data_IF_497558620131
#
_entry.id   IF_497558620131
#
_cell.length_a   1.000
_cell.length_b   1.000
_cell.length_c   1.000
_cell.angle_alpha   90.00
_cell.angle_beta   90.00
_cell.angle_gamma   90.00
#
_symmetry.space_group_name_H-M   'P 1'
#
loop_
_entity.id
_entity.type
_entity.pdbx_description
1 polymer ?
#
# COMPACT_ATOMS: atom_id res chain seq x y z
N UNK A 1 -8.37 18.15 -42.84
CA UNK A 1 -7.38 18.96 -42.46
C UNK A 1 -8.46 19.02 -40.90
N UNK A 2 -8.46 18.24 -39.74
CA UNK A 2 -9.07 18.48 -38.64
C UNK A 2 -8.42 19.87 -38.22
N UNK A 3 -9.45 20.78 -37.73
CA UNK A 3 -8.81 21.91 -36.96
C UNK A 3 -9.14 21.49 -35.70
N UNK A 4 -7.73 21.27 -35.03
CA UNK A 4 -7.89 21.07 -33.80
C UNK A 4 -8.79 22.12 -32.76
N UNK A 5 -9.67 21.65 -32.24
CA UNK A 5 -10.41 22.45 -31.17
C UNK A 5 -9.76 22.74 -29.89
N UNK A 6 -8.88 23.80 -29.63
CA UNK A 6 -8.46 23.90 -28.38
C UNK A 6 -9.26 24.34 -27.42
N UNK A 7 -10.25 23.45 -26.94
CA UNK A 7 -10.96 23.38 -25.77
C UNK A 7 -10.29 22.33 -25.15
N UNK A 8 -10.32 23.16 -23.85
CA UNK A 8 -9.38 22.71 -22.07
C UNK A 8 -10.58 21.29 -22.06
N UNK A 9 -10.02 20.36 -22.16
CA UNK A 9 -10.64 18.82 -21.62
C UNK A 9 -11.41 18.92 -20.51
N UNK A 10 -12.68 18.69 -20.49
CA UNK A 10 -13.76 18.52 -19.39
C UNK A 10 -13.05 17.83 -18.33
N UNK A 11 -13.40 18.34 -17.24
CA UNK A 11 -12.92 17.55 -16.00
C UNK A 11 -13.66 16.86 -15.57
N UNK A 12 -12.73 15.73 -15.05
CA UNK A 12 -12.96 14.56 -14.56
C UNK A 12 -14.47 14.54 -13.23
N UNK A 13 -15.21 13.75 -14.11
CA UNK A 13 -16.32 12.98 -12.25
C UNK A 13 -16.08 12.16 -11.74
N UNK A 14 -16.20 12.22 -10.71
CA UNK A 14 -15.93 11.17 -9.82
C UNK A 14 -16.41 9.49 -10.08
N UNK A 15 -17.24 9.43 -11.07
CA UNK A 15 -17.49 8.16 -11.62
C UNK A 15 -16.62 7.84 -12.45
N UNK A 16 -16.17 8.75 -13.47
CA UNK A 16 -14.55 8.47 -14.11
C UNK A 16 -13.29 7.65 -13.26
N UNK A 17 -13.04 8.62 -11.97
CA UNK A 17 -11.64 8.10 -11.40
C UNK A 17 -12.28 6.65 -11.03
N UNK A 18 -12.88 6.49 -10.13
CA UNK A 18 -14.13 5.10 -9.49
C UNK A 18 -13.92 4.08 -10.93
N UNK A 19 -14.11 4.50 -12.27
CA UNK A 19 -13.96 3.44 -13.20
C UNK A 19 -12.30 3.29 -13.36
N UNK A 20 -11.18 3.97 -13.16
CA UNK A 20 -10.23 3.56 -13.55
C UNK A 20 -9.30 2.49 -12.20
N UNK A 21 -10.30 2.32 -10.86
CA UNK A 21 -9.90 1.64 -10.28
C UNK A 21 -9.86 0.18 -10.43
N UNK A 22 -8.15 -0.20 -10.26
CA UNK A 22 -8.63 -2.19 -10.50
C UNK A 22 -9.26 -2.70 -10.70
N UNK A 23 -10.00 -2.86 -9.63
CA UNK A 23 -11.04 -3.87 -9.06
C UNK A 23 -12.18 -3.93 -9.99
N UNK A 24 -12.76 -2.74 -10.71
CA UNK A 24 -13.99 -2.35 -11.46
C UNK A 24 -13.44 -3.18 -12.53
N UNK A 25 -12.62 -2.82 -13.60
CA UNK A 25 -12.48 -3.30 -14.56
C UNK A 25 -11.98 -4.86 -14.57
N UNK A 26 -11.36 -5.25 -13.98
CA UNK A 26 -10.36 -6.44 -13.52
C UNK A 26 -11.49 -7.62 -13.23
N UNK A 27 -12.89 -7.17 -12.59
CA UNK A 27 -13.93 -8.14 -12.40
C UNK A 27 -14.71 -8.17 -13.37
N UNK A 28 -14.79 -7.11 -14.40
CA UNK A 28 -16.09 -7.00 -15.28
C UNK A 28 -15.78 -8.04 -16.70
N UNK A 29 -14.63 -8.57 -16.51
CA UNK A 29 -14.89 -8.97 -18.16
C UNK A 29 -13.45 -10.48 -17.28
N UNK A 30 -14.42 -11.51 -17.84
CA UNK A 30 -13.30 -13.11 -17.25
C UNK A 30 -12.60 -13.03 -18.43
N UNK A 31 -12.33 -12.32 -19.72
CA UNK A 31 -11.10 -12.50 -20.40
C UNK A 31 -9.94 -11.75 -20.28
N UNK A 32 -10.41 -10.68 -19.37
CA UNK A 32 -9.12 -9.93 -18.93
C UNK A 32 -8.35 -10.39 -17.99
N UNK A 33 -9.15 -11.41 -17.54
CA UNK A 33 -8.47 -12.67 -16.17
C UNK A 33 -7.63 -13.93 -16.94
N UNK A 34 -7.56 -13.38 -18.20
CA UNK A 34 -6.92 -14.95 -19.19
C UNK A 34 -5.39 -13.80 -19.90
N UNK A 35 -5.48 -12.78 -19.29
CA UNK A 35 -4.75 -11.75 -20.38
C UNK A 35 -4.06 -10.90 -19.01
N UNK A 36 -4.37 -11.27 -17.96
CA UNK A 36 -3.85 -10.19 -17.19
C UNK A 36 -3.38 -11.39 -15.74
N UNK A 37 -2.52 -10.82 -15.19
CA UNK A 37 -1.93 -11.32 -13.64
C UNK A 37 -2.78 -11.91 -12.88
N UNK A 38 -2.67 -12.85 -12.49
CA UNK A 38 -3.22 -13.30 -11.64
C UNK A 38 -3.59 -11.97 -10.08
N UNK A 39 -4.77 -12.02 -9.75
CA UNK A 39 -5.21 -11.43 -8.20
C UNK A 39 -5.73 -11.81 -7.55
N UNK A 40 -5.84 -11.40 -6.59
CA UNK A 40 -6.20 -11.55 -5.11
C UNK A 40 -6.68 -9.97 -4.81
N UNK A 41 -8.02 -9.60 -4.48
CA UNK A 41 -8.23 -8.19 -4.07
C UNK A 41 -9.12 -8.28 -2.63
N UNK A 42 -8.04 -7.35 -1.88
CA UNK A 42 -8.81 -8.03 -0.01
C UNK A 42 -9.49 -6.47 0.05
N UNK A 43 -10.38 -6.31 0.90
CA UNK A 43 -11.18 -4.79 1.25
C UNK A 43 -9.85 -4.44 2.17
N UNK A 44 -9.59 -3.27 2.76
CA UNK A 44 -9.33 -2.67 3.63
C UNK A 44 -10.14 -2.42 5.03
N UNK A 45 -9.70 -2.53 6.05
CA UNK A 45 -10.93 -1.88 7.05
C UNK A 45 -10.39 -0.45 7.15
N UNK A 46 -11.39 0.16 8.01
CA UNK A 46 -11.15 1.56 7.95
C UNK A 46 -10.31 1.87 9.23
N UNK A 47 -9.88 0.97 9.95
CA UNK A 47 -8.74 1.31 10.76
C UNK A 47 -7.59 1.15 10.08
N UNK A 48 -7.50 0.37 9.29
CA UNK A 48 -6.23 -0.03 8.52
C UNK A 48 -5.61 1.27 7.48
N UNK A 49 -6.90 1.89 7.22
CA UNK A 49 -7.31 3.01 6.30
C UNK A 49 -6.11 4.02 7.13
N UNK A 50 -6.55 4.35 8.00
CA UNK A 50 -6.40 5.27 9.22
C UNK A 50 -5.27 5.52 9.35
N UNK A 51 -4.44 3.95 10.27
CA UNK A 51 -3.29 3.74 10.29
C UNK A 51 -2.29 4.02 8.82
N UNK A 52 -2.66 3.99 7.42
CA UNK A 52 -1.78 4.01 6.52
C UNK A 52 -1.75 6.07 6.36
N UNK A 53 -2.70 6.57 7.03
CA UNK A 53 -2.87 7.84 6.38
C UNK A 53 -2.16 8.31 7.74
N UNK A 54 -2.00 7.56 8.89
CA UNK A 54 -1.04 8.59 9.78
C UNK A 54 0.19 8.92 9.40
N UNK A 55 0.73 9.73 10.22
CA UNK A 55 2.31 9.96 10.32
C UNK A 55 3.77 9.12 10.81
N UNK A 56 4.71 8.77 10.05
CA UNK A 56 5.66 8.18 10.21
C UNK A 56 5.63 6.55 9.79
N UNK A 57 7.00 5.80 9.57
CA UNK A 57 6.46 4.41 9.34
C UNK A 57 6.71 3.52 10.96
N UNK A 58 5.43 3.14 11.48
CA UNK A 58 5.50 2.26 12.68
C UNK A 58 4.40 1.46 12.23
N UNK A 59 4.72 0.48 12.01
CA UNK A 59 4.82 -1.08 12.08
C UNK A 59 3.92 -1.75 13.13
N UNK A 60 2.47 -2.38 12.86
CA UNK A 60 2.07 -2.56 13.59
C UNK A 60 2.80 -3.77 14.57
N UNK A 61 2.26 -4.45 15.98
CA UNK A 61 2.43 -5.32 16.42
C UNK A 61 1.82 -6.32 16.54
N UNK A 62 2.46 -7.40 16.50
CA UNK A 62 1.61 -8.97 15.84
C UNK A 62 0.66 -9.29 17.69
N UNK A 63 0.34 -9.85 17.55
CA UNK A 63 -0.33 -10.27 18.83
C UNK A 63 0.54 -11.18 20.32
N UNK A 64 1.53 -11.21 19.74
CA UNK A 64 2.43 -11.48 20.60
C UNK A 64 3.66 -11.36 21.29
N UNK A 65 3.47 -9.87 20.71
CA UNK A 65 4.41 -8.69 21.05
C UNK A 65 5.49 -8.69 20.09
N UNK A 66 5.74 -9.31 19.29
CA UNK A 66 6.70 -9.24 17.69
C UNK A 66 6.43 -8.03 17.37
N UNK A 67 6.51 -7.31 16.80
CA UNK A 67 6.68 -6.31 15.62
C UNK A 67 6.98 -7.43 14.22
N UNK A 68 6.11 -6.76 13.34
CA UNK A 68 5.68 -7.83 11.95
C UNK A 68 7.44 -7.10 11.39
N UNK A 69 8.41 -7.80 11.51
CA UNK A 69 9.61 -7.66 10.92
C UNK A 69 9.55 -7.84 9.16
N UNK A 70 9.93 -6.53 8.61
CA UNK A 70 10.11 -6.02 7.24
C UNK A 70 11.19 -6.98 6.53
N UNK A 71 12.24 -6.87 7.65
CA UNK A 71 13.13 -7.88 6.81
C UNK A 71 13.38 -9.60 7.16
N UNK A 72 13.69 -9.94 6.23
CA UNK A 72 14.18 -11.38 6.10
C UNK A 72 15.70 -11.39 6.85
N UNK A 73 15.42 -12.23 7.87
CA UNK A 73 17.02 -12.60 8.36
C UNK A 73 17.97 -13.11 7.46
N UNK A 74 17.68 -13.85 6.41
CA UNK A 74 18.62 -14.47 5.50
C UNK A 74 19.48 -13.13 4.50
N UNK A 75 19.08 -11.92 4.71
CA UNK A 75 19.69 -10.66 4.27
C UNK A 75 21.09 -10.04 5.22
N UNK A 76 20.57 -10.50 6.43
CA UNK A 76 21.63 -10.15 6.96
C UNK A 76 23.09 -10.40 6.97
N UNK A 77 23.64 -9.93 5.38
CA UNK A 77 25.25 -10.28 6.00
C UNK A 77 25.28 -9.53 6.76
N UNK A 78 26.55 -9.50 7.66
CA UNK A 78 27.40 -9.60 8.81
C UNK A 78 28.07 -7.78 8.34
N UNK A 79 27.76 -7.06 8.77
CA UNK A 79 28.43 -5.50 8.40
C UNK A 79 29.71 -6.17 9.60
N UNK A 80 30.88 -6.32 8.29
CA UNK A 80 32.05 -6.27 9.19
C UNK A 80 32.52 -5.27 10.00
N UNK A 81 32.76 -5.13 11.56
CA UNK A 81 33.01 -4.17 12.41
C UNK A 81 34.04 -3.55 11.86
N UNK A 82 34.15 -2.37 11.55
CA UNK A 82 35.23 -2.14 11.39
C UNK A 82 35.05 0.04 11.96
N UNK A 83 35.42 0.70 12.82
CA UNK A 83 35.45 1.82 13.14
C UNK A 83 34.24 2.34 14.14
N UNK A 84 34.70 2.02 15.77
CA UNK A 84 35.16 2.98 16.86
C UNK A 84 34.15 4.45 16.45
N UNK A 85 32.65 4.87 16.76
CA UNK A 85 31.71 5.62 17.17
C UNK A 85 31.43 5.68 18.18
N UNK A 86 31.93 5.28 19.19
CA UNK A 86 31.51 5.58 20.35
C UNK A 86 31.84 6.82 21.31
N UNK A 87 30.64 7.68 20.68
CA UNK A 87 30.98 8.83 21.99
C UNK A 87 28.73 9.70 21.45
N UNK A 88 28.42 9.04 21.88
CA UNK A 88 27.16 10.21 22.58
C UNK A 88 26.55 9.47 23.90
N UNK A 89 26.56 10.61 24.51
CA UNK A 89 26.23 10.04 25.97
C UNK A 89 24.68 9.84 25.35
N UNK A 90 23.72 9.10 25.76
CA UNK A 90 22.44 8.85 25.99
C UNK A 90 21.85 9.73 26.83
N UNK A 91 21.27 11.02 26.16
CA UNK A 91 20.34 11.55 27.01
C UNK A 91 19.03 10.84 27.31
N UNK A 92 19.00 10.13 28.25
CA UNK A 92 17.48 9.89 28.70
C UNK A 92 16.42 10.59 28.53
N UNK A 93 15.90 10.92 27.26
CA UNK A 93 14.88 11.61 27.55
C UNK A 93 13.75 10.57 27.44
N UNK A 94 13.08 10.41 28.28
CA UNK A 94 11.85 9.36 28.43
C UNK A 94 10.98 9.77 27.35
N UNK A 95 11.40 9.09 26.17
CA UNK A 95 9.95 8.90 24.86
C UNK A 95 9.06 8.58 25.70
N UNK A 96 8.12 9.42 26.02
CA UNK A 96 6.84 9.09 26.07
C UNK A 96 6.60 7.76 24.96
N UNK A 97 6.69 6.98 25.35
CA UNK A 97 6.12 5.53 24.22
C UNK A 97 4.67 6.28 24.14
N UNK A 98 4.07 7.15 22.78
CA UNK A 98 2.90 7.03 22.19
C UNK A 98 2.48 5.75 21.77
N UNK A 99 1.88 4.55 22.45
CA UNK A 99 1.75 3.18 22.30
C UNK A 99 0.22 3.51 21.42
N UNK A 100 1.34 3.26 20.00
CA UNK A 100 0.62 3.26 18.83
C UNK A 100 0.32 2.02 18.77
N UNK A 101 -0.71 1.31 19.58
CA UNK A 101 -0.61 -0.27 19.41
C UNK A 101 -1.76 -0.79 17.99
N UNK A 102 -1.61 -0.50 17.24
CA UNK A 102 -2.31 -1.16 15.56
C UNK A 102 -1.90 -2.53 15.56
N UNK A 103 -3.06 -3.13 15.49
CA UNK A 103 -3.51 -5.05 15.51
C UNK A 103 -4.45 -5.20 14.17
N UNK A 104 -4.06 -5.58 13.28
CA UNK A 104 -4.58 -6.19 12.38
C UNK A 104 -4.86 -7.81 12.05
N UNK A 105 -5.07 -9.12 12.93
CA UNK A 105 -4.61 -10.06 12.64
C UNK A 105 -5.75 -10.66 11.55
N UNK A 106 -6.97 -10.34 11.29
CA UNK A 106 -8.00 -10.80 10.64
C UNK A 106 -7.65 -10.10 8.97
N UNK A 107 -6.55 -9.40 9.07
CA UNK A 107 -6.14 -8.58 7.72
C UNK A 107 -5.11 -9.41 7.49
N UNK A 108 -4.63 -9.63 8.30
CA UNK A 108 -2.53 -10.33 8.21
C UNK A 108 -2.99 -12.06 7.75
N UNK A 109 -4.02 -12.69 8.24
CA UNK A 109 -4.84 -13.79 8.04
C UNK A 109 -4.97 -14.23 6.31
N UNK A 110 -5.57 -13.02 6.17
CA UNK A 110 -6.17 -12.80 5.00
C UNK A 110 -5.31 -12.70 3.82
N UNK A 111 -4.14 -11.67 4.11
CA UNK A 111 -2.98 -11.19 3.22
C UNK A 111 -1.80 -12.14 3.14
N UNK A 112 -2.11 -13.59 4.31
CA UNK A 112 -0.97 -14.72 4.45
C UNK A 112 -1.80 -15.68 3.50
N UNK A 113 -2.93 -16.13 3.50
CA UNK A 113 -3.63 -16.67 2.84
C UNK A 113 -3.71 -16.66 1.24
N UNK A 114 -3.49 -15.05 0.73
CA UNK A 114 -4.08 -15.08 -0.50
C UNK A 114 -2.21 -14.77 -0.89
N UNK A 115 -0.74 -14.28 -0.37
CA UNK A 115 -0.26 -14.95 -0.66
C UNK A 115 0.53 -16.27 -0.83
N UNK A 116 0.14 -17.26 -0.05
CA UNK A 116 -0.04 -18.40 -0.24
C UNK A 116 -0.38 -19.47 -0.86
N UNK A 117 -1.74 -18.74 -1.56
CA UNK A 117 -2.27 -18.85 -3.61
C UNK A 117 -1.85 -18.24 -4.45
N UNK A 118 -0.97 -17.15 -4.32
CA UNK A 118 -0.14 -16.56 -5.48
C UNK A 118 1.53 -17.36 -5.07
N UNK A 119 1.54 -18.14 -5.03
CA UNK A 119 2.87 -18.95 -5.04
C UNK A 119 4.25 -18.30 -4.00
N UNK A 120 3.46 -17.69 -3.13
CA UNK A 120 4.45 -17.64 -2.27
C UNK A 120 5.34 -15.70 -2.16
N UNK A 121 5.26 -15.33 -3.50
CA UNK A 121 5.80 -13.63 -3.71
C UNK A 121 4.10 -12.94 -4.10
N UNK A 122 4.54 -12.04 -3.88
CA UNK A 122 3.06 -10.72 -4.91
C UNK A 122 3.61 -9.21 -4.82
N UNK A 123 3.22 -8.67 -5.67
CA UNK A 123 3.01 -7.39 -6.01
C UNK A 123 1.97 -6.88 -5.04
N UNK A 124 1.92 -5.48 -4.53
CA UNK A 124 0.47 -5.25 -4.25
C UNK A 124 0.48 -3.57 -5.00
N UNK A 125 -0.75 -3.41 -4.92
CA UNK A 125 -1.49 -2.06 -5.11
C UNK A 125 -2.74 -1.73 -4.14
N UNK A 126 -2.68 -0.43 -4.32
CA UNK A 126 -4.63 0.10 -3.56
C UNK A 126 -5.47 -0.08 -5.38
N UNK A 127 -6.00 0.97 -4.58
CA UNK A 127 -7.50 0.53 -5.81
C UNK A 127 -6.24 1.21 -7.38
N UNK A 128 -5.64 2.26 -6.94
CA UNK A 128 -5.40 3.04 -8.82
C UNK A 128 -3.59 2.78 -8.56
N UNK A 129 -2.70 2.92 -7.73
CA UNK A 129 -1.43 3.34 -7.34
C UNK A 129 -0.62 1.73 -6.64
N UNK A 130 0.40 1.61 -7.12
CA UNK A 130 1.24 0.33 -6.80
C UNK A 130 2.42 1.25 -6.18
N UNK A 131 2.98 0.71 -5.19
CA UNK A 131 4.24 1.21 -4.12
C UNK A 131 5.63 1.85 -4.93
N UNK A 132 5.12 2.02 -6.41
CA UNK A 132 6.90 1.82 -7.00
C UNK A 132 7.71 3.13 -6.43
N UNK A 133 7.31 4.18 -5.97
CA UNK A 133 8.06 4.96 -5.40
C UNK A 133 8.98 4.41 -4.03
N UNK A 134 8.25 3.41 -3.74
CA UNK A 134 9.05 3.10 -2.24
C UNK A 134 10.12 1.77 -2.12
N UNK A 135 9.88 1.44 -3.38
CA UNK A 135 10.93 0.38 -4.01
C UNK A 135 12.38 0.78 -3.17
N UNK A 136 13.09 2.13 -2.96
CA UNK A 136 14.39 1.98 -2.20
C UNK A 136 14.39 1.20 -0.59
N UNK A 137 12.75 1.05 -0.02
CA UNK A 137 13.18 0.50 1.25
C UNK A 137 13.37 -0.54 1.41
N UNK A 138 12.85 -1.65 0.47
CA UNK A 138 13.36 -3.20 0.81
C UNK A 138 14.30 -3.75 -0.88
N UNK A 139 14.58 -2.40 -1.89
CA UNK A 139 15.02 -2.48 -2.86
C UNK A 139 14.59 -3.85 -3.73
N UNK A 140 13.19 -4.29 -3.52
CA UNK A 140 12.10 -4.45 -4.32
C UNK A 140 10.77 -4.27 -3.90
N UNK A 141 9.86 -4.23 -4.85
CA UNK A 141 8.24 -4.69 -5.09
C UNK A 141 7.79 -5.94 -4.65
N UNK A 142 8.57 -6.94 -4.52
CA UNK A 142 7.70 -7.82 -4.39
C UNK A 142 8.04 -8.26 -2.89
N UNK A 143 6.80 -8.85 -2.09
CA UNK A 143 6.34 -8.92 -0.92
C UNK A 143 6.05 -10.41 -0.67
N UNK A 144 6.26 -10.85 0.81
CA UNK A 144 6.69 -12.35 0.91
C UNK A 144 5.77 -12.33 2.59
N UNK A 145 5.29 -11.58 3.17
CA UNK A 145 5.08 -10.83 4.61
C UNK A 145 3.96 -10.06 4.35
N UNK A 146 3.15 -9.69 5.28
CA UNK A 146 2.43 -8.95 5.61
C UNK A 146 3.34 -7.39 6.03
N UNK A 147 4.76 -7.76 7.13
CA UNK A 147 5.10 -6.61 7.29
C UNK A 147 5.22 -5.73 6.43
N UNK A 148 6.41 -6.62 4.99
CA UNK A 148 6.67 -6.17 4.02
C UNK A 148 6.01 -5.03 3.25
N UNK A 149 4.83 -5.67 3.09
CA UNK A 149 3.55 -5.09 2.33
C UNK A 149 2.88 -3.28 3.24
N UNK A 150 2.85 -3.79 4.38
CA UNK A 150 2.70 -2.65 5.53
C UNK A 150 3.90 -1.39 5.31
N UNK A 151 5.25 -1.94 5.39
CA UNK A 151 6.02 -1.13 4.76
C UNK A 151 6.15 -0.49 3.44
N UNK A 152 5.78 -0.94 2.23
CA UNK A 152 5.64 -0.72 0.95
C UNK A 152 4.76 0.58 1.21
N UNK A 153 3.33 0.28 1.78
CA UNK A 153 2.19 0.92 1.52
C UNK A 153 2.56 2.78 2.49
N UNK A 154 3.12 2.24 3.68
CA UNK A 154 3.74 3.12 4.63
C UNK A 154 4.52 3.82 3.97
N UNK A 155 5.60 3.90 3.13
CA UNK A 155 6.77 4.69 2.31
C UNK A 155 6.45 4.96 0.92
N UNK A 156 4.95 5.09 0.79
CA UNK A 156 4.81 5.12 -0.69
C UNK A 156 4.20 6.45 -0.73
N UNK A 157 4.65 7.94 -1.14
CA UNK A 157 3.58 9.15 -1.94
C UNK A 157 2.76 8.74 -2.60
N UNK A 158 2.73 8.03 -3.52
CA UNK A 158 1.56 7.61 -4.32
C UNK A 158 0.42 6.88 -3.78
N UNK A 159 0.71 6.01 -2.68
CA UNK A 159 0.00 4.98 -1.74
C UNK A 159 -1.15 6.09 -1.13
N UNK A 160 -0.27 7.40 -0.41
CA UNK A 160 -0.80 8.57 0.09
C UNK A 160 -1.62 9.31 -0.39
N UNK A 161 -1.22 9.72 -1.80
CA UNK A 161 -1.97 10.48 -2.63
C UNK A 161 -3.21 10.05 -2.61
N UNK A 162 -3.06 8.38 -3.29
CA UNK A 162 -4.45 7.29 -3.60
C UNK A 162 -5.47 7.97 -2.05
N UNK A 163 -4.62 7.59 -1.00
CA UNK A 163 -5.66 7.68 0.37
C UNK A 163 -6.34 9.57 0.32
N UNK A 164 -5.64 10.18 -0.06
CA UNK A 164 -6.07 11.74 0.02
C UNK A 164 -6.45 12.38 -0.73
N UNK A 165 -6.06 11.95 -1.94
CA UNK A 165 -6.17 13.32 -2.90
C UNK A 165 -6.41 12.76 -4.34
N UNK A 166 -7.23 11.18 -4.08
CA UNK A 166 -7.75 10.51 -5.61
C UNK A 166 -8.72 11.53 -6.38
N UNK A 167 -9.76 12.42 -5.48
CA UNK A 167 -10.72 12.94 -6.33
C UNK A 167 -10.65 14.72 -5.82
N UNK A 168 -9.43 15.08 -6.26
CA UNK A 168 -8.84 16.73 -6.29
C UNK A 168 -9.34 17.14 -7.59
N UNK A 169 -8.89 16.47 -8.41
CA UNK A 169 -9.65 17.24 -9.63
C UNK A 169 -11.24 16.83 -10.04
N UNK A 170 -12.00 16.08 -8.86
CA UNK A 170 -13.38 16.57 -9.48
C UNK A 170 -13.78 17.90 -9.26
N UNK A 171 -14.78 18.23 -10.08
CA UNK A 171 -15.50 19.64 -9.62
C UNK A 171 -16.46 19.46 -8.09
N UNK A 172 -16.82 20.24 -7.63
CA UNK A 172 -17.31 20.50 -6.23
C UNK A 172 -19.00 19.89 -6.49
N UNK A 173 -19.35 20.17 -7.76
CA UNK A 173 -20.96 19.90 -8.10
C UNK A 173 -20.98 18.70 -7.80
N UNK A 174 -20.67 17.80 -8.17
CA UNK A 174 -20.79 16.63 -7.98
C UNK A 174 -20.61 15.35 -6.35
N UNK A 175 -20.74 16.58 -5.79
CA UNK A 175 -20.04 15.95 -4.19
C UNK A 175 -21.53 15.58 -3.07
N UNK A 176 -22.37 15.83 -4.25
CA UNK A 176 -23.71 14.76 -3.52
C UNK A 176 -23.62 13.28 -3.14
N UNK A 177 -22.93 12.84 -3.27
CA UNK A 177 -22.65 11.35 -3.04
C UNK A 177 -21.79 11.42 -2.36
N UNK A 178 -21.80 10.96 -1.21
CA UNK A 178 -21.46 10.64 0.25
C UNK A 178 -20.77 9.00 0.43
N UNK A 179 -20.78 8.60 -0.80
CA UNK A 179 -20.29 7.42 -1.50
C UNK A 179 -19.17 6.86 -0.32
N UNK A 180 -18.89 6.15 0.17
CA UNK A 180 -17.97 5.92 1.26
C UNK A 180 -16.55 5.14 0.45
N UNK A 181 -15.77 5.39 -0.07
CA UNK A 181 -14.32 5.42 -0.91
C UNK A 181 -14.16 3.80 -0.24
N UNK A 182 -14.17 3.22 -0.68
CA UNK A 182 -13.50 1.51 -0.51
C UNK A 182 -12.08 1.66 -0.53
N UNK A 183 -11.27 1.03 0.19
CA UNK A 183 -9.89 1.30 0.05
C UNK A 183 -9.36 -0.37 -0.30
N UNK A 184 -9.13 -1.03 -1.03
CA UNK A 184 -8.93 -2.31 -1.72
C UNK A 184 -7.17 -2.53 -1.50
N UNK A 185 -6.89 -3.28 -0.94
CA UNK A 185 -5.80 -4.18 -1.46
C UNK A 185 -5.61 -5.01 -2.66
N UNK A 186 -5.20 -4.97 -4.07
CA UNK A 186 -4.69 -5.91 -4.64
C UNK A 186 -3.51 -6.53 -4.67
N UNK A 187 -2.95 -7.82 -4.69
CA UNK A 187 -2.15 -8.92 -4.53
C UNK A 187 -2.07 -9.48 -6.16
N UNK A 188 -0.92 -9.40 -6.76
CA UNK A 188 -0.96 -10.20 -7.75
C UNK A 188 0.82 -10.80 -7.60
N UNK A 189 0.46 -12.21 -8.25
CA UNK A 189 1.81 -12.91 -8.14
C UNK A 189 2.50 -12.59 -9.63
N UNK A 190 4.02 -12.71 -8.82
CA UNK A 190 4.99 -12.52 -9.73
C UNK A 190 4.65 -13.53 -11.03
N UNK A 191 5.10 -12.99 -11.95
CA UNK A 191 5.53 -13.90 -13.04
C UNK A 191 7.18 -13.40 -13.31
N UNK A 192 7.43 -14.54 -13.24
CA UNK A 192 8.99 -14.81 -13.54
C UNK A 192 9.39 -15.20 -15.20
#
# INVERSE_FOLDING_TARGET
MMIATNEPLPHPTKEHIDNCQFHKWYNLHQNIKKCTIRSIIIPMSKQFVKYLNEDGIKLPKVPNGMTVSPFDPRHEKPIADDDEWNDYEDDDEEEEEDTFNYCFPEFEDKINKAIKKLGGKVFVKTNWSSPRDAKWVSGTLECQTPGEIYLLLKSSDFISYDLSHAYDLVQETDNNNDGKKEMLLTMNNNID
#
